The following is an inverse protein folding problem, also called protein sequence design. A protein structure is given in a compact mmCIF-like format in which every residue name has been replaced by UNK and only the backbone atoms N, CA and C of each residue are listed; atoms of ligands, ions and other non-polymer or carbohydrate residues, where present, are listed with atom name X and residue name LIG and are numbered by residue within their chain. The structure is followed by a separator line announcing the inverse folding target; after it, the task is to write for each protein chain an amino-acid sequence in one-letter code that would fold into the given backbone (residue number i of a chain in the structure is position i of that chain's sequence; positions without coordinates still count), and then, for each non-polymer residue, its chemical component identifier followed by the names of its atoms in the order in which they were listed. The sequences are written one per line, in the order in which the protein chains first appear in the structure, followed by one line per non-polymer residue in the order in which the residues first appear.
data_IF_658788253653
#
_entry.id   IF_658788253653
#
_cell.length_a   1.000
_cell.length_b   1.000
_cell.length_c   1.000
_cell.angle_alpha   90.00
_cell.angle_beta   90.00
_cell.angle_gamma   90.00
#
_symmetry.space_group_name_H-M   'P 1'
#
loop_
_entity.id
_entity.type
_entity.pdbx_description
1 polymer ?
#
# COMPACT_ATOMS: atom_id res chain seq x y z
N UNK A 1 12.48 9.34 -20.61
CA UNK A 1 11.66 8.33 -20.07
C UNK A 1 11.03 7.07 -20.58
N UNK A 2 10.45 7.30 -22.24
CA UNK A 2 9.47 6.19 -22.65
C UNK A 2 10.88 5.21 -23.00
N UNK A 3 12.12 5.36 -23.22
CA UNK A 3 12.82 4.38 -23.81
C UNK A 3 13.36 3.71 -22.52
N UNK A 4 13.26 4.38 -21.10
CA UNK A 4 13.74 3.88 -19.63
C UNK A 4 12.82 2.94 -19.19
N UNK A 5 11.55 3.11 -19.55
CA UNK A 5 10.01 2.04 -18.89
C UNK A 5 10.12 1.18 -20.10
N UNK A 6 10.33 0.96 -21.26
CA UNK A 6 9.85 0.42 -22.36
C UNK A 6 10.81 -0.77 -22.98
N UNK A 7 12.18 0.00 -23.02
CA UNK A 7 12.95 -0.69 -23.61
C UNK A 7 14.41 -0.88 -23.30
N UNK A 8 14.80 0.28 -22.00
CA UNK A 8 16.19 0.02 -21.50
C UNK A 8 16.71 -1.19 -20.83
N UNK A 9 17.56 -2.14 -20.65
CA UNK A 9 18.02 -3.28 -20.30
C UNK A 9 17.79 -3.00 -18.63
N UNK A 10 17.28 -3.25 -18.13
CA UNK A 10 17.38 -3.32 -16.17
C UNK A 10 16.06 -4.33 -15.54
N UNK A 11 17.06 -4.91 -14.84
CA UNK A 11 15.75 -5.73 -13.93
C UNK A 11 15.14 -4.78 -13.28
N UNK A 12 13.77 -4.91 -13.25
CA UNK A 12 12.76 -4.55 -12.93
C UNK A 12 12.60 -4.64 -10.94
N UNK A 13 12.78 -6.10 -10.58
CA UNK A 13 12.57 -6.60 -9.61
C UNK A 13 13.71 -6.64 -9.00
N UNK A 14 15.10 -6.99 -9.49
CA UNK A 14 16.31 -6.32 -8.33
C UNK A 14 16.03 -4.66 -7.94
N UNK A 15 15.92 -3.87 -8.50
CA UNK A 15 15.43 -2.69 -8.12
C UNK A 15 14.54 -2.50 -7.35
N UNK A 16 13.19 -3.69 -6.85
CA UNK A 16 12.32 -3.56 -6.20
C UNK A 16 13.47 -4.11 -4.64
N UNK A 17 14.84 -5.14 -5.00
CA UNK A 17 15.29 -5.27 -3.67
C UNK A 17 16.02 -4.65 -3.42
N UNK A 18 16.68 -3.92 -4.47
CA UNK A 18 17.32 -2.22 -3.34
C UNK A 18 16.25 -1.60 -2.97
N UNK A 19 15.47 -1.00 -3.05
CA UNK A 19 14.32 0.21 -2.79
C UNK A 19 13.81 -1.04 -1.37
N UNK A 20 13.93 -2.19 -1.20
CA UNK A 20 13.65 -2.57 -0.34
C UNK A 20 14.07 -2.57 1.08
N UNK A 21 15.87 -2.97 0.77
CA UNK A 21 16.67 -2.67 1.40
C UNK A 21 17.37 -1.41 1.55
N UNK A 22 17.14 -0.49 1.03
CA UNK A 22 17.49 0.94 0.93
C UNK A 22 16.52 1.50 2.38
N UNK A 23 14.76 1.07 1.85
CA UNK A 23 14.16 1.44 3.22
C UNK A 23 14.35 1.12 4.19
N UNK A 24 14.21 -0.70 4.57
CA UNK A 24 14.49 -0.88 5.34
C UNK A 24 15.88 -0.27 6.03
N UNK A 25 17.36 -0.16 5.50
CA UNK A 25 18.22 0.77 6.44
C UNK A 25 18.24 1.86 6.87
N UNK A 26 17.37 3.10 5.75
CA UNK A 26 17.42 4.23 6.62
C UNK A 26 15.81 4.45 7.90
N UNK A 27 14.81 3.39 7.58
CA UNK A 27 13.61 3.27 8.46
C UNK A 27 13.92 2.90 10.14
N UNK A 28 15.31 1.58 9.87
CA UNK A 28 15.12 0.87 11.27
C UNK A 28 14.39 -0.20 11.14
N UNK A 29 14.70 -0.88 11.77
CA UNK A 29 13.58 -2.24 12.07
C UNK A 29 13.01 -2.21 13.44
N UNK A 30 13.07 -1.50 14.08
CA UNK A 30 12.58 -1.42 15.40
C UNK A 30 11.10 -1.31 15.43
N UNK A 31 10.16 -2.24 16.04
CA UNK A 31 9.04 -2.23 15.57
C UNK A 31 8.15 -2.29 14.18
N UNK A 32 8.55 -2.52 13.70
CA UNK A 32 8.49 -3.03 12.06
C UNK A 32 6.98 -3.23 11.66
N UNK A 33 6.10 -2.96 11.13
CA UNK A 33 5.02 -3.42 10.71
C UNK A 33 4.91 -3.37 8.88
N UNK A 34 4.96 -4.81 8.26
CA UNK A 34 4.56 -4.62 6.95
C UNK A 34 2.60 -4.37 7.10
N UNK A 35 2.81 -3.15 5.93
CA UNK A 35 1.29 -2.81 5.87
C UNK A 35 0.99 -3.36 4.06
N UNK A 36 0.09 -4.41 4.42
CA UNK A 36 -0.44 -4.81 2.75
C UNK A 36 -1.68 -3.70 2.35
N UNK A 37 -1.75 -3.12 1.64
CA UNK A 37 -2.97 -2.30 0.64
C UNK A 37 -3.35 -2.29 -0.75
N UNK A 38 -4.56 -1.99 -1.41
CA UNK A 38 -5.17 -1.82 -2.84
C UNK A 38 -4.83 -0.57 -3.38
N UNK A 39 -4.30 -0.40 -4.18
CA UNK A 39 -4.60 1.41 -4.50
C UNK A 39 -5.22 0.92 -5.81
N UNK A 40 -6.10 2.25 -6.21
CA UNK A 40 -6.72 2.61 -7.33
C UNK A 40 -5.83 2.99 -8.33
N UNK A 41 -5.39 3.11 -9.86
CA UNK A 41 -4.51 3.92 -10.44
C UNK A 41 -4.73 4.76 -11.46
N UNK A 42 -5.65 3.66 -12.49
CA UNK A 42 -6.43 4.40 -14.05
C UNK A 42 -7.43 3.24 -14.38
N UNK A 43 -7.95 4.53 -15.48
CA UNK A 43 -8.85 4.30 -15.91
C UNK A 43 -9.18 4.17 -17.85
N UNK A 44 -9.42 3.30 -18.17
CA UNK A 44 -9.37 3.40 -19.63
C UNK A 44 -9.78 1.92 -20.51
N UNK A 45 -9.95 1.52 -21.27
CA UNK A 45 -9.86 -0.01 -22.15
C UNK A 45 -8.46 -0.77 -22.44
N UNK A 46 -7.73 0.17 -22.70
CA UNK A 46 -5.70 -0.27 -23.67
C UNK A 46 -4.99 -0.62 -22.09
N UNK A 47 -5.48 0.08 -20.76
CA UNK A 47 -4.02 -0.40 -20.13
C UNK A 47 -4.28 -1.99 -19.43
N UNK A 48 -2.91 -2.12 -19.13
CA UNK A 48 -2.65 -3.57 -18.59
C UNK A 48 -3.87 -3.32 -17.31
N UNK A 49 -4.46 -5.13 -16.87
CA UNK A 49 -5.11 -4.85 -15.58
C UNK A 49 -6.32 -4.23 -15.44
N UNK A 50 -6.93 -3.05 -16.37
CA UNK A 50 -8.04 -2.36 -16.25
C UNK A 50 -9.52 -3.41 -16.44
N UNK A 51 -9.94 -3.59 -15.34
CA UNK A 51 -11.62 -3.62 -15.89
C UNK A 51 -12.66 -3.27 -14.84
N UNK A 52 -13.91 -3.46 -15.00
CA UNK A 52 -14.85 -2.66 -14.59
C UNK A 52 -14.97 -3.58 -13.03
N UNK A 53 -14.66 -3.12 -12.14
CA UNK A 53 -14.73 -3.49 -10.96
C UNK A 53 -14.74 -2.30 -9.51
N UNK A 54 -15.11 -3.21 -8.24
CA UNK A 54 -15.45 -1.99 -7.35
C UNK A 54 -14.06 -1.16 -6.84
N UNK A 55 -13.95 0.05 -6.77
CA UNK A 55 -12.71 1.18 -6.66
C UNK A 55 -13.08 1.45 -5.03
N UNK A 56 -12.26 1.55 -4.22
CA UNK A 56 -12.75 2.09 -2.92
C UNK A 56 -12.72 3.40 -3.18
N UNK A 57 -11.61 3.92 -4.21
CA UNK A 57 -11.55 5.43 -4.04
C UNK A 57 -12.55 6.10 -4.63
N UNK A 58 -13.41 5.47 -5.46
CA UNK A 58 -14.71 6.09 -6.10
C UNK A 58 -15.94 5.53 -5.40
N UNK A 59 -16.01 4.66 -4.23
CA UNK A 59 -17.08 4.22 -3.97
C UNK A 59 -18.23 3.38 -5.16
N UNK A 60 -17.60 2.97 -6.23
CA UNK A 60 -18.57 2.29 -6.65
C UNK A 60 -17.99 1.39 -7.94
N UNK A 61 -18.48 1.31 -8.87
CA UNK A 61 -18.04 0.44 -10.13
C UNK A 61 -17.75 0.98 -11.14
N UNK A 62 -16.22 0.42 -11.34
CA UNK A 62 -15.62 1.81 -11.93
C UNK A 62 -14.73 0.79 -13.13
N UNK A 63 -14.36 0.82 -14.82
CA UNK A 63 -13.12 0.64 -15.00
C UNK A 63 -12.07 0.94 -14.68
N UNK A 64 -11.46 0.04 -13.94
CA UNK A 64 -9.99 0.71 -13.10
C UNK A 64 -9.16 -0.37 -12.93
N UNK A 65 -7.77 -0.26 -12.69
CA UNK A 65 -6.45 -0.30 -12.67
C UNK A 65 -6.10 -0.23 -11.49
N UNK A 66 -5.83 -2.08 -10.70
CA UNK A 66 -5.88 -2.38 -9.79
C UNK A 66 -4.28 -2.73 -8.83
N UNK A 67 -3.68 -2.33 -8.04
CA UNK A 67 -2.52 -2.69 -7.54
C UNK A 67 -2.26 -3.33 -5.94
N UNK A 68 -1.77 -4.02 -5.40
CA UNK A 68 -1.27 -4.76 -4.63
C UNK A 68 -0.24 -4.39 -3.86
N UNK A 69 -0.01 -3.39 -2.88
CA UNK A 69 1.21 -2.56 -2.56
C UNK A 69 1.48 -2.83 -1.06
N UNK A 70 2.70 -3.37 -0.94
CA UNK A 70 3.09 -3.35 0.79
C UNK A 70 4.41 -2.34 1.02
N UNK A 71 4.08 -1.65 2.32
CA UNK A 71 4.42 -1.13 2.74
C UNK A 71 5.27 -1.29 3.86
N UNK A 72 6.60 -0.64 4.33
CA UNK A 72 7.08 -1.04 6.02
C UNK A 72 7.11 0.47 6.14
N UNK A 73 7.05 0.26 7.42
CA UNK A 73 6.25 1.51 8.44
C UNK A 73 6.57 1.19 9.89
N UNK A 74 7.89 2.23 10.58
CA UNK A 74 8.88 1.97 11.70
C UNK A 74 7.87 3.30 12.13
N UNK A 75 8.26 3.73 13.24
CA UNK A 75 8.51 5.17 13.96
C UNK A 75 8.88 6.10 13.39
N UNK A 76 10.02 5.70 12.73
CA UNK A 76 10.62 6.31 11.90
C UNK A 76 10.06 7.27 10.90
N UNK A 77 9.32 6.89 9.87
CA UNK A 77 8.45 6.57 9.34
C UNK A 77 8.22 5.83 8.21
N UNK A 78 7.51 5.58 7.43
CA UNK A 78 7.19 4.53 6.37
C UNK A 78 7.36 5.06 4.67
N UNK A 79 7.11 3.35 3.78
CA UNK A 79 7.37 3.63 2.70
C UNK A 79 6.87 2.56 2.14
N UNK A 80 6.32 2.43 0.65
CA UNK A 80 6.29 1.29 -0.11
C UNK A 80 7.79 0.83 -0.46
N UNK A 81 7.87 -0.80 -0.41
CA UNK A 81 8.51 -1.56 -0.37
C UNK A 81 8.64 -2.92 -1.63
N UNK A 82 7.25 -2.99 -2.30
CA UNK A 82 6.74 -3.53 -2.92
C UNK A 82 5.55 -3.32 -3.53
N UNK A 83 5.38 -4.28 -4.75
CA UNK A 83 4.24 -3.89 -5.72
C UNK A 83 3.87 -5.14 -6.65
N UNK A 84 2.92 -5.33 -6.82
CA UNK A 84 2.18 -6.68 -7.97
C UNK A 84 0.90 -5.97 -8.35
N UNK A 85 0.82 -5.97 -9.54
CA UNK A 85 -0.09 -5.24 -10.47
C UNK A 85 -1.70 -6.67 -10.60
N UNK A 86 -2.76 -6.34 -9.97
CA UNK A 86 -3.91 -7.54 -9.85
C UNK A 86 -4.55 -7.11 -11.10
N UNK A 87 -4.09 -8.79 -12.18
CA UNK A 87 -5.08 -9.01 -12.89
C UNK A 87 -5.91 -10.04 -12.71
N UNK A 88 -7.31 -9.41 -13.42
CA UNK A 88 -8.28 -9.90 -13.39
C UNK A 88 -8.27 -11.03 -13.91
N UNK A 89 -9.13 -12.27 -13.37
CA UNK A 89 -9.63 -13.75 -14.34
C UNK A 89 -9.85 -13.45 -15.74
N UNK A 90 -10.46 -11.91 -16.12
CA UNK A 90 -11.06 -11.61 -17.73
C UNK A 90 -9.73 -11.19 -18.57
N UNK A 91 -8.92 -11.04 -18.29
CA UNK A 91 -7.52 -10.65 -18.16
C UNK A 91 -6.71 -12.02 -18.57
N UNK A 92 -6.60 -12.96 -17.55
CA UNK A 92 -5.80 -13.95 -17.69
C UNK A 92 -6.26 -15.54 -18.84
N UNK A 93 -7.95 -14.90 -19.14
CA UNK A 93 -8.26 -15.91 -19.99
C UNK A 93 -8.04 -15.75 -20.68
N UNK A 94 -7.42 -14.56 -22.25
CA UNK A 94 -7.72 -13.61 -22.74
C UNK A 94 -6.14 -13.83 -22.92
N UNK A 95 -5.50 -14.82 -23.57
CA UNK A 95 -3.89 -15.10 -23.81
C UNK A 95 -3.84 -13.78 -25.19
N UNK A 96 -4.47 -13.64 -26.33
CA UNK A 96 -3.46 -12.36 -27.00
C UNK A 96 -3.54 -10.76 -26.57
N UNK A 97 -4.59 -10.93 -25.55
CA UNK A 97 -4.78 -9.21 -24.83
C UNK A 97 -3.44 -8.84 -23.89
N UNK A 98 -3.59 -10.71 -23.09
CA UNK A 98 -2.20 -10.48 -22.15
C UNK A 98 -0.76 -10.58 -23.00
N UNK A 99 -0.57 -10.80 -24.31
CA UNK A 99 0.62 -10.83 -25.24
C UNK A 99 0.86 -9.27 -25.85
N UNK A 100 -0.55 -8.64 -25.82
CA UNK A 100 -0.53 -6.95 -26.67
C UNK A 100 -0.39 -6.07 -25.34
N UNK A 101 -0.61 -6.67 -24.01
CA UNK A 101 -0.01 -5.75 -23.21
C UNK A 101 1.50 -6.22 -22.86
N UNK A 102 1.64 -7.12 -23.59
CA UNK A 102 3.54 -7.62 -22.44
C UNK A 102 3.35 -8.43 -20.99
N UNK A 103 2.44 -8.87 -20.73
CA UNK A 103 2.01 -9.78 -19.57
C UNK A 103 3.17 -11.28 -20.02
N UNK A 104 3.77 -11.44 -19.15
CA UNK A 104 4.56 -12.39 -18.89
C UNK A 104 4.05 -13.80 -19.53
N UNK A 105 4.56 -14.79 -20.23
CA UNK A 105 3.48 -16.18 -20.34
C UNK A 105 3.72 -16.68 -18.54
N UNK A 106 3.13 -17.70 -18.38
CA UNK A 106 2.37 -18.66 -17.50
C UNK A 106 1.65 -17.34 -16.28
N UNK A 107 1.37 -16.88 -16.39
CA UNK A 107 0.86 -15.88 -15.33
C UNK A 107 -0.59 -15.84 -15.50
N UNK A 108 -0.86 -17.29 -13.82
CA UNK A 108 -2.27 -17.03 -14.05
C UNK A 108 -3.11 -16.27 -13.28
N UNK A 109 -4.34 -16.46 -13.03
CA UNK A 109 -5.31 -15.61 -12.23
C UNK A 109 -4.61 -15.59 -10.55
N UNK A 110 -4.36 -14.86 -9.69
CA UNK A 110 -4.30 -14.21 -8.59
C UNK A 110 -4.58 -13.51 -7.62
N UNK A 111 -5.78 -14.03 -6.83
CA UNK A 111 -6.43 -13.17 -5.48
C UNK A 111 -5.82 -12.14 -4.94
N UNK A 112 -6.10 -10.68 -4.45
CA UNK A 112 -5.13 -10.28 -4.29
C UNK A 112 -4.63 -10.48 -2.62
N UNK A 113 -5.29 -11.52 -2.27
CA UNK A 113 -4.85 -12.32 -0.66
C UNK A 113 -3.36 -13.20 -1.16
N UNK A 114 -3.68 -13.79 -2.25
CA UNK A 114 -2.34 -14.60 -2.69
C UNK A 114 -1.03 -13.53 -3.19
N UNK A 115 -1.30 -12.44 -3.84
CA UNK A 115 -0.66 -11.31 -4.38
C UNK A 115 0.15 -10.60 -2.89
N UNK A 116 -0.62 -10.32 -1.96
CA UNK A 116 -0.22 -10.01 -0.58
C UNK A 116 0.73 -10.72 0.29
N UNK A 117 0.72 -12.51 -0.01
CA UNK A 117 1.01 -13.58 0.91
C UNK A 117 2.50 -13.38 -0.05
N UNK A 118 2.20 -13.52 -1.19
CA UNK A 118 3.74 -13.56 -2.05
C UNK A 118 4.87 -12.86 -1.64
N UNK A 119 4.28 -11.36 -1.78
CA UNK A 119 5.12 -9.98 -1.69
C UNK A 119 5.48 -10.11 0.03
N UNK A 120 4.69 -10.37 0.79
CA UNK A 120 5.23 -10.68 2.08
C UNK A 120 6.13 -11.49 2.73
N UNK A 121 5.79 -12.94 2.42
CA UNK A 121 6.69 -13.84 1.96
C UNK A 121 8.32 -13.58 1.32
N UNK A 122 7.90 -13.11 0.29
CA UNK A 122 9.16 -12.43 -0.48
C UNK A 122 9.88 -11.14 0.26
N UNK A 123 9.43 -10.61 1.11
CA UNK A 123 9.94 -9.57 2.11
C UNK A 123 10.67 -10.17 3.66
N UNK A 124 9.99 -11.17 3.85
CA UNK A 124 10.48 -11.98 5.03
C UNK A 124 11.68 -13.17 4.79
N UNK A 125 11.69 -13.86 4.07
CA UNK A 125 12.73 -14.53 3.34
C UNK A 125 13.76 -13.48 2.54
N UNK A 126 13.77 -12.18 2.62
CA UNK A 126 14.90 -11.65 2.20
C UNK A 126 15.59 -10.99 3.56
N UNK A 127 15.03 -11.29 4.74
CA UNK A 127 15.64 -10.82 5.99
C UNK A 127 15.01 -9.72 6.75
N UNK A 128 13.45 -9.55 5.61
CA UNK A 128 13.35 -8.04 6.12
C UNK A 128 12.98 -8.06 8.42
N UNK A 129 13.75 -7.51 9.00
CA UNK A 129 13.04 -7.82 10.28
C UNK A 129 11.93 -7.00 10.85
N UNK A 130 10.44 -7.39 10.60
CA UNK A 130 9.30 -7.32 10.84
C UNK A 130 8.41 -8.62 11.45
N UNK A 131 7.98 -7.97 12.67
CA UNK A 131 7.56 -8.75 13.63
C UNK A 131 5.86 -8.87 13.47
N UNK A 132 5.34 -7.83 12.67
CA UNK A 132 4.14 -7.56 12.23
C UNK A 132 3.34 -6.96 10.75
N UNK A 133 2.36 -8.00 10.54
CA UNK A 133 1.65 -7.38 9.33
C UNK A 133 0.11 -6.77 9.65
N UNK A 134 -0.15 -5.66 9.02
CA UNK A 134 -1.71 -5.38 8.55
C UNK A 134 -2.04 -5.06 7.53
N UNK A 135 -3.45 -5.26 7.37
CA UNK A 135 -4.06 -4.97 6.19
C UNK A 135 -5.42 -4.87 6.55
N UNK A 136 -6.36 -4.70 5.15
CA UNK A 136 -7.71 -4.10 5.47
C UNK A 136 -8.63 -5.52 5.24
N UNK A 137 -9.73 -5.42 5.10
CA UNK A 137 -10.67 -6.19 5.01
C UNK A 137 -10.64 -7.55 3.85
N UNK A 138 -9.97 -6.80 2.82
CA UNK A 138 -10.04 -7.99 1.74
C UNK A 138 -9.05 -9.53 2.28
N UNK A 139 -7.58 -8.36 2.58
CA UNK A 139 -6.67 -9.25 3.49
C UNK A 139 -6.63 -10.20 4.58
N UNK A 140 -7.29 -9.17 5.37
CA UNK A 140 -8.05 -10.31 6.76
C UNK A 140 -9.45 -11.37 5.91
N UNK A 141 -9.78 -11.52 5.19
CA UNK A 141 -10.84 -12.53 4.57
C UNK A 141 -9.73 -13.82 3.85
N UNK A 142 -8.34 -13.43 3.79
CA UNK A 142 -7.36 -14.30 3.37
C UNK A 142 -6.94 -15.28 4.10
N UNK A 143 -7.41 -16.62 4.00
CA UNK A 143 -6.87 -17.74 4.89
C UNK A 143 -5.60 -18.13 4.46
N UNK A 144 -4.95 -18.38 3.33
CA UNK A 144 -3.34 -18.07 3.12
C UNK A 144 -2.78 -17.30 3.89
N UNK A 145 -2.96 -15.67 3.02
CA UNK A 145 -2.16 -15.06 4.31
C UNK A 145 -1.73 -15.43 5.97
N UNK A 146 -2.96 -15.48 6.31
CA UNK A 146 -2.90 -15.97 7.99
C UNK A 146 -2.44 -17.07 8.17
N UNK A 147 -2.20 -18.17 7.62
CA UNK A 147 -1.40 -19.30 7.80
C UNK A 147 -0.01 -19.39 7.71
N UNK A 148 0.24 -18.22 6.06
CA UNK A 148 1.65 -18.06 6.20
C UNK A 148 2.23 -17.23 6.92
N UNK A 149 1.91 -16.38 7.50
CA UNK A 149 1.87 -15.81 9.16
C UNK A 149 1.98 -16.10 10.08
N UNK A 150 1.24 -17.21 10.42
CA UNK A 150 1.05 -18.18 11.53
C UNK A 150 2.62 -19.17 11.53
N UNK A 151 2.90 -19.58 10.34
CA UNK A 151 3.65 -20.74 10.36
C UNK A 151 5.37 -19.98 10.38
N UNK A 152 5.14 -18.54 9.92
CA UNK A 152 6.40 -17.93 10.39
C UNK A 152 6.74 -17.28 11.76
N UNK A 153 5.48 -17.62 12.52
CA UNK A 153 5.24 -16.70 13.29
C UNK A 153 5.45 -15.39 13.24
N UNK A 154 5.10 -14.58 12.81
CA UNK A 154 5.07 -13.39 12.67
C UNK A 154 3.43 -12.96 12.95
N UNK A 155 3.54 -11.72 13.58
CA UNK A 155 2.15 -11.23 13.97
C UNK A 155 1.48 -10.65 13.09
N UNK A 156 0.00 -10.86 13.42
CA UNK A 156 -1.14 -9.92 12.38
C UNK A 156 -2.09 -9.06 13.12
N UNK A 157 -2.62 -8.14 12.65
CA UNK A 157 -4.01 -7.59 12.53
C UNK A 157 -4.71 -6.88 11.20
N UNK A 158 -5.54 -8.06 10.99
CA UNK A 158 -6.10 -7.49 9.52
C UNK A 158 -7.42 -7.70 10.17
N UNK A 159 -8.29 -6.78 8.89
CA UNK A 159 -9.83 -6.37 9.15
C UNK A 159 -10.73 -7.26 8.73
N UNK A 160 -11.28 -7.53 9.85
CA UNK A 160 -13.04 -8.44 9.11
C UNK A 160 -13.94 -7.88 9.08
N UNK A 161 -14.94 -8.20 8.13
CA UNK A 161 -16.44 -7.65 8.45
C UNK A 161 -16.85 -8.01 9.53
N UNK A 162 -18.15 -7.34 10.41
CA UNK A 162 -19.06 -7.48 11.00
C UNK A 162 -19.44 -8.64 11.15
N UNK A 163 -19.80 -9.34 10.14
CA UNK A 163 -20.41 -10.61 10.08
C UNK A 163 -19.32 -11.48 9.88
N UNK A 164 -17.77 -11.34 9.83
CA UNK A 164 -16.99 -12.44 10.32
C UNK A 164 -17.34 -13.65 11.57
N UNK A 165 -17.08 -14.50 11.30
CA UNK A 165 -17.24 -15.76 12.14
C UNK A 165 -15.80 -15.92 12.89
N UNK A 166 -15.87 -15.92 14.30
CA UNK A 166 -15.07 -16.70 15.50
C UNK A 166 -15.53 -17.65 15.86
N UNK A 167 -14.06 -18.55 16.34
CA UNK A 167 -14.85 -19.14 17.23
C UNK A 167 -14.05 -19.11 19.09
N UNK A 168 -15.22 -18.77 19.57
CA UNK A 168 -15.21 -18.15 20.93
C UNK A 168 -15.30 -19.09 21.98
N UNK A 169 -14.71 -18.83 23.61
CA UNK A 169 -15.50 -20.37 24.53
C UNK A 169 -16.90 -20.58 24.37
N UNK A 170 -17.65 -19.66 24.29
CA UNK A 170 -19.08 -19.39 24.09
C UNK A 170 -19.57 -20.16 23.04
N UNK A 171 -18.56 -20.90 21.95
CA UNK A 171 -18.56 -21.39 20.53
C UNK A 171 -18.76 -20.30 19.27
N UNK A 172 -18.98 -20.93 18.24
CA UNK A 172 -18.93 -19.84 17.13
C UNK A 172 -20.26 -18.59 16.46
N UNK A 173 -19.60 -17.34 16.77
CA UNK A 173 -20.38 -16.12 17.11
C UNK A 173 -19.70 -15.48 15.48
N UNK A 174 -20.60 -14.54 15.27
CA UNK A 174 -20.44 -13.49 14.54
C UNK A 174 -19.48 -12.53 15.22
N UNK A 175 -18.35 -11.54 14.14
CA UNK A 175 -17.59 -10.77 15.26
C UNK A 175 -18.55 -9.62 16.36
N UNK A 176 -19.66 -9.41 15.32
CA UNK A 176 -20.46 -8.18 16.11
C UNK A 176 -21.34 -8.69 17.08
N UNK A 177 -21.84 -9.97 17.37
CA UNK A 177 -22.27 -10.37 18.19
C UNK A 177 -21.24 -10.48 19.62
N UNK A 178 -20.13 -10.78 19.25
CA UNK A 178 -19.37 -10.45 20.35
C UNK A 178 -19.02 -9.44 21.33
N UNK A 179 -19.65 -8.30 20.70
CA UNK A 179 -19.41 -6.93 21.11
C UNK A 179 -20.63 -6.90 21.94
N UNK A 180 -22.09 -7.27 21.40
CA UNK A 180 -23.17 -7.39 22.49
C UNK A 180 -22.78 -8.06 24.13
N UNK A 181 -22.00 -8.95 24.73
CA UNK A 181 -21.81 -9.70 25.25
C UNK A 181 -20.36 -8.80 26.35
N UNK A 182 -19.83 -7.69 25.66
CA UNK A 182 -18.65 -6.86 26.46
C UNK A 182 -18.95 -6.45 27.21
N UNK A 183 -19.03 -6.32 28.46
CA UNK A 183 -19.19 -5.52 29.68
C UNK A 183 -18.19 -4.20 29.43
N UNK A 184 -18.86 -3.19 30.25
CA UNK A 184 -18.39 -1.85 29.98
C UNK A 184 -16.82 -2.14 30.33
N UNK A 185 -16.12 -2.48 31.56
CA UNK A 185 -15.14 -2.39 31.93
C UNK A 185 -14.02 -3.29 30.77
N UNK A 186 -14.37 -3.91 29.56
CA UNK A 186 -13.47 -4.47 28.53
C UNK A 186 -13.14 -3.52 27.90
N UNK A 187 -13.65 -2.76 27.90
CA UNK A 187 -13.38 -1.28 27.07
C UNK A 187 -11.95 -0.45 27.41
N UNK A 188 -10.93 -0.08 26.53
CA UNK A 188 -10.24 0.52 26.75
C UNK A 188 -9.70 1.70 26.42
N UNK A 189 -9.50 3.35 27.04
CA UNK A 189 -9.26 4.25 25.70
C UNK A 189 -7.77 4.36 25.06
N UNK A 190 -7.41 4.46 24.03
CA UNK A 190 -6.07 4.02 23.68
C UNK A 190 -6.26 4.81 21.96
N UNK A 191 -4.92 4.97 22.40
CA UNK A 191 -4.58 6.28 20.90
C UNK A 191 -4.15 5.21 19.81
N UNK A 192 -4.60 5.03 18.60
CA UNK A 192 -4.25 4.70 17.30
C UNK A 192 -2.90 5.26 16.73
N UNK A 193 -2.42 5.67 16.90
CA UNK A 193 -1.25 6.84 16.78
C UNK A 193 -1.59 8.02 16.75
N UNK A 194 -0.59 9.26 16.18
CA UNK A 194 -1.13 10.32 16.02
C UNK A 194 -1.78 10.96 14.86
N UNK A 195 -2.69 11.64 14.01
CA UNK A 195 -2.84 12.22 12.90
C UNK A 195 -2.98 13.66 13.10
N UNK A 196 -3.31 14.37 11.92
CA UNK A 196 -3.26 15.77 12.01
C UNK A 196 -3.71 16.78 12.63
N UNK A 197 -4.87 16.18 13.35
CA UNK A 197 -5.43 16.92 14.92
C UNK A 197 -5.22 16.42 15.85
N UNK A 198 -3.94 15.74 16.34
CA UNK A 198 -3.50 15.14 17.70
C UNK A 198 -4.01 13.82 17.24
N UNK A 199 -3.46 13.20 18.34
CA UNK A 199 -3.86 11.29 18.42
C UNK A 199 -5.45 11.18 18.24
N UNK A 200 -5.63 10.47 17.77
CA UNK A 200 -7.00 9.64 17.07
C UNK A 200 -6.95 8.33 18.22
N UNK A 201 -7.88 9.09 19.74
CA UNK A 201 -8.47 8.25 20.19
C UNK A 201 -9.59 7.24 20.27
N UNK A 202 -9.55 6.05 20.34
CA UNK A 202 -10.82 4.83 20.05
C UNK A 202 -10.89 4.43 21.53
N UNK A 203 -12.10 3.61 22.14
CA UNK A 203 -12.53 2.82 22.94
C UNK A 203 -12.23 1.49 22.07
N UNK A 204 -11.30 0.74 22.58
CA UNK A 204 -10.33 -1.02 21.95
C UNK A 204 -11.22 -1.69 22.96
N UNK A 205 -11.59 -3.20 22.56
CA UNK A 205 -11.87 -4.25 23.53
C UNK A 205 -11.19 -5.13 22.41
N UNK A 206 -10.78 -6.57 23.26
CA UNK A 206 -10.37 -7.72 22.82
C UNK A 206 -10.91 -8.91 23.13
N UNK A 207 -11.04 -9.93 22.42
CA UNK A 207 -11.80 -11.37 23.04
C UNK A 207 -11.00 -11.94 22.56
N UNK A 208 -10.40 -13.07 23.06
CA UNK A 208 -9.61 -14.56 22.84
C UNK A 208 -10.44 -15.33 21.63
N UNK A 209 -10.06 -15.62 20.59
CA UNK A 209 -10.73 -16.95 19.83
C UNK A 209 -9.65 -17.89 19.54
N UNK A 210 -10.48 -19.03 18.99
CA UNK A 210 -9.88 -19.95 18.52
C UNK A 210 -9.10 -20.47 19.56
N UNK A 211 -9.51 -20.86 20.75
CA UNK A 211 -8.24 -21.45 21.95
C UNK A 211 -7.68 -22.59 21.52
N UNK A 212 -8.04 -23.32 20.76
CA UNK A 212 -7.68 -24.46 20.57
C UNK A 212 -6.53 -24.47 19.52
N UNK A 213 -6.10 -23.24 18.57
CA UNK A 213 -5.52 -22.98 17.83
C UNK A 213 -3.99 -22.30 18.43
N UNK A 214 -2.61 -22.86 17.97
CA UNK A 214 -1.31 -22.24 18.45
C UNK A 214 -1.23 -20.92 18.38
N UNK A 215 -0.37 -20.59 19.31
CA UNK A 215 -0.14 -19.31 19.78
C UNK A 215 -1.30 -18.63 20.17
N UNK A 216 -1.41 -17.34 19.79
CA UNK A 216 -2.35 -16.27 20.78
C UNK A 216 -3.42 -15.67 19.71
N UNK A 217 -4.68 -16.05 20.03
CA UNK A 217 -5.76 -15.23 18.56
C UNK A 217 -6.77 -14.31 19.23
N UNK A 218 -6.59 -13.34 18.68
CA UNK A 218 -7.78 -12.43 19.12
C UNK A 218 -8.72 -11.90 18.34
N UNK A 219 -9.96 -11.59 18.49
CA UNK A 219 -11.10 -10.28 17.92
C UNK A 219 -10.69 -9.41 18.60
N UNK A 220 -9.86 -8.52 18.10
CA UNK A 220 -9.80 -6.78 18.51
C UNK A 220 -11.06 -5.95 17.77
N UNK A 221 -11.45 -5.27 18.70
CA UNK A 221 -12.79 -4.36 18.09
C UNK A 221 -12.51 -3.01 18.72
N UNK A 222 -12.66 -1.99 17.82
CA UNK A 222 -12.43 -0.25 17.50
C UNK A 222 -13.75 0.09 17.91
N UNK A 223 -14.38 0.41 18.66
CA UNK A 223 -15.50 1.79 18.83
C UNK A 223 -15.08 3.29 18.62
N UNK A 224 -15.68 3.91 17.58
CA UNK A 224 -15.59 5.12 17.49
C UNK A 224 -16.46 6.11 18.83
N UNK A 225 -15.53 6.94 19.37
CA UNK A 225 -16.65 7.72 20.55
C UNK A 225 -17.46 8.63 20.31
N UNK A 226 -17.64 8.91 19.02
CA UNK A 226 -18.47 10.23 18.47
C UNK A 226 -19.53 9.49 18.26
N UNK A 227 -19.28 8.21 16.87
CA UNK A 227 -20.46 7.77 16.13
C UNK A 227 -21.06 6.21 16.72
N UNK A 228 -20.63 5.65 17.82
CA UNK A 228 -20.00 3.96 18.32
C UNK A 228 -20.21 3.43 16.93
N UNK A 229 -19.95 3.59 15.85
CA UNK A 229 -19.12 2.90 15.05
C UNK A 229 -18.20 1.85 15.32
N UNK A 230 -18.50 0.17 14.91
CA UNK A 230 -17.60 -0.59 15.36
C UNK A 230 -16.76 -1.34 14.14
N UNK A 231 -15.47 -1.23 14.02
CA UNK A 231 -14.63 -2.01 13.75
C UNK A 231 -13.94 -3.43 13.87
N UNK A 232 -13.59 -4.34 13.13
CA UNK A 232 -12.92 -5.82 13.79
C UNK A 232 -12.13 -5.97 13.20
N UNK A 233 -11.56 -6.25 13.70
CA UNK A 233 -9.48 -7.38 13.63
C UNK A 233 -9.57 -8.37 13.94
N UNK A 234 -9.04 -9.58 12.86
CA UNK A 234 -8.66 -10.72 13.36
C UNK A 234 -7.00 -10.30 13.57
N UNK A 235 -6.90 -10.62 14.88
CA UNK A 235 -5.31 -10.74 15.45
C UNK A 235 -4.77 -12.19 15.94
N UNK A 236 -3.53 -12.42 15.29
CA UNK A 236 -2.56 -13.50 16.08
C UNK A 236 -1.14 -12.84 16.38
N UNK A 237 -0.69 -13.60 17.31
CA UNK A 237 0.78 -13.23 17.77
C UNK A 237 1.40 -14.58 18.27
N UNK A 238 3.03 -14.97 18.14
CA UNK A 238 3.03 -16.21 18.84
C UNK A 238 3.06 -16.26 20.25
N UNK A 239 3.26 -14.77 20.88
CA UNK A 239 3.87 -14.74 22.61
C UNK A 239 2.19 -13.95 22.81
N UNK A 240 2.35 -13.36 23.91
CA UNK A 240 0.87 -12.94 25.17
C UNK A 240 1.71 -11.30 24.45
N UNK A 241 0.53 -10.48 24.22
CA UNK A 241 0.98 -8.73 24.08
C UNK A 241 -0.51 -8.35 24.93
N UNK A 242 0.39 -7.18 25.34
CA UNK A 242 -0.90 -6.23 25.96
C UNK A 242 -1.54 -5.95 24.60
N UNK A 243 -2.96 -5.09 24.81
CA UNK A 243 -3.68 -4.71 24.19
C UNK A 243 -3.05 -3.26 23.65
N UNK A 244 -2.28 -2.45 23.82
CA UNK A 244 -1.78 -1.61 22.94
C UNK A 244 -1.11 -2.17 21.92
N UNK A 245 -0.06 -2.75 21.97
CA UNK A 245 0.68 -3.44 21.15
C UNK A 245 -0.34 -3.27 19.94
N UNK A 246 -1.28 -4.42 19.92
CA UNK A 246 -2.59 -4.47 18.95
C UNK A 246 -2.99 -3.40 18.29
N UNK A 247 -3.38 -2.49 19.37
CA UNK A 247 -3.89 -0.99 18.47
C UNK A 247 -2.89 -0.32 18.42
N UNK A 248 -1.39 -0.39 18.31
CA UNK A 248 -0.41 0.52 17.18
C UNK A 248 -0.22 -0.47 15.94
N UNK A 249 -0.63 -1.34 16.20
CA UNK A 249 -0.19 -2.02 15.00
C UNK A 249 -1.52 -1.84 13.77
N UNK A 250 -2.87 -1.89 14.18
CA UNK A 250 -4.03 -1.61 13.91
C UNK A 250 -4.20 0.23 13.31
N UNK A 251 -3.18 1.35 14.32
CA UNK A 251 -2.92 2.16 14.01
C UNK A 251 -1.90 2.53 12.53
N UNK A 252 -0.91 1.71 13.06
CA UNK A 252 0.19 1.78 11.70
C UNK A 252 -0.75 1.48 10.50
N UNK A 253 -1.93 0.71 10.36
CA UNK A 253 -2.36 0.59 9.00
C UNK A 253 -2.66 2.09 7.77
N UNK A 254 -2.96 2.72 9.12
CA UNK A 254 -2.86 4.39 8.29
C UNK A 254 -1.97 4.63 7.75
N UNK A 255 -0.74 4.39 8.36
CA UNK A 255 0.41 4.87 7.11
C UNK A 255 0.51 4.67 5.71
N UNK A 256 -0.20 3.66 5.20
CA UNK A 256 -0.30 2.77 3.72
C UNK A 256 -1.40 4.20 3.14
N UNK A 257 -1.63 4.98 3.61
CA UNK A 257 -3.07 5.50 3.19
C UNK A 257 -2.33 7.44 3.11
N UNK A 258 -1.90 7.58 4.23
CA UNK A 258 -1.06 8.57 4.15
C UNK A 258 0.60 8.36 2.69
N UNK A 259 0.75 7.42 2.68
CA UNK A 259 2.22 7.14 1.22
C UNK A 259 1.29 6.44 0.26
N UNK A 260 -0.03 6.66 0.07
CA UNK A 260 -0.86 6.57 -1.09
C UNK A 260 -1.24 7.91 -1.52
N UNK A 261 -1.43 8.98 -0.40
CA UNK A 261 -1.34 10.13 -1.01
C UNK A 261 -0.29 10.94 -1.37
N UNK A 262 0.69 11.01 -0.50
CA UNK A 262 2.27 11.40 -0.80
C UNK A 262 2.84 10.25 -1.95
N UNK A 263 2.41 9.55 -2.04
CA UNK A 263 2.82 8.99 -3.81
C UNK A 263 1.98 9.70 -4.87
N UNK A 264 0.62 9.77 -5.07
CA UNK A 264 0.09 10.53 -5.73
C UNK A 264 0.28 11.46 -5.82
N UNK A 265 0.30 12.48 -4.87
CA UNK A 265 0.27 13.95 -4.74
C UNK A 265 1.92 14.86 -4.65
N UNK A 266 2.77 14.20 -4.68
CA UNK A 266 3.93 14.30 -4.62
C UNK A 266 4.61 13.88 -5.79
N UNK A 267 4.45 12.24 -6.14
CA UNK A 267 5.61 11.25 -6.80
C UNK A 267 4.87 11.03 -7.84
N UNK A 268 3.31 11.47 -8.10
CA UNK A 268 2.91 10.81 -9.40
C UNK A 268 2.24 9.42 -9.50
N UNK A 269 2.52 8.97 -8.53
CA UNK A 269 2.00 7.72 -8.64
C UNK A 269 0.92 6.60 -9.30
N UNK A 270 -0.29 7.76 -9.94
CA UNK A 270 -1.02 7.83 -10.47
C UNK A 270 -1.28 8.88 -11.83
N UNK A 271 -0.05 9.02 -12.13
CA UNK A 271 0.04 10.15 -13.15
C UNK A 271 0.48 9.68 -14.82
N UNK A 272 0.92 8.67 -14.73
CA UNK A 272 1.54 7.57 -15.27
C UNK A 272 0.75 7.45 -16.58
N UNK A 273 1.03 7.58 -17.58
CA UNK A 273 0.53 7.31 -18.97
C UNK A 273 0.58 6.04 -19.94
N UNK A 274 2.02 5.30 -18.75
CA UNK A 274 1.71 3.70 -19.58
C UNK A 274 0.65 3.04 -19.39
N UNK A 275 0.94 1.76 -20.36
CA UNK A 275 -0.25 0.92 -20.67
C UNK A 275 0.45 -0.52 -20.61
N UNK A 276 1.35 -1.06 -20.78
CA UNK A 276 1.86 -2.28 -20.69
C UNK A 276 2.65 -2.55 -19.78
N UNK A 277 2.80 -4.03 -19.26
CA UNK A 277 3.08 -4.62 -17.67
C UNK A 277 4.20 -4.20 -17.47
N UNK A 278 5.36 -3.82 -18.43
CA UNK A 278 6.95 -4.21 -17.90
C UNK A 278 6.69 -2.17 -17.84
N UNK A 279 5.99 -1.42 -18.59
CA UNK A 279 6.50 -0.43 -18.36
C UNK A 279 5.60 0.35 -16.83
N UNK A 280 4.32 -0.34 -16.66
CA UNK A 280 3.50 -0.15 -15.28
C UNK A 280 4.49 -0.48 -14.00
N UNK A 281 5.29 -1.76 -13.87
CA UNK A 281 6.04 -2.10 -12.95
C UNK A 281 7.29 -0.73 -12.81
N UNK A 282 8.24 -0.83 -13.78
CA UNK A 282 9.09 0.05 -14.51
C UNK A 282 8.58 1.76 -13.60
N UNK A 283 7.26 2.44 -14.23
CA UNK A 283 7.00 3.60 -13.80
C UNK A 283 6.87 3.49 -12.19
N UNK A 284 6.10 2.69 -11.83
CA UNK A 284 5.50 2.26 -10.21
C UNK A 284 6.92 2.26 -9.33
N UNK A 285 8.08 1.44 -10.08
CA UNK A 285 9.01 1.23 -8.81
C UNK A 285 10.03 2.90 -8.84
N UNK A 286 10.25 3.61 -10.19
CA UNK A 286 10.69 4.50 -9.84
C UNK A 286 10.07 5.65 -9.10
N UNK A 287 8.93 5.95 -9.23
CA UNK A 287 7.67 6.81 -8.08
C UNK A 287 7.98 5.99 -6.87
N UNK A 288 8.40 4.80 -6.36
CA UNK A 288 8.30 4.41 -5.00
C UNK A 288 9.40 4.69 -4.41
N UNK A 289 11.19 4.68 -5.26
CA UNK A 289 11.71 5.25 -4.84
C UNK A 289 12.20 6.93 -4.79
N UNK A 290 11.41 7.33 -5.69
CA UNK A 290 11.49 8.73 -5.37
C UNK A 290 10.77 9.13 -3.56
N UNK A 291 9.67 8.90 -3.83
CA UNK A 291 9.25 8.12 -2.38
C UNK A 291 9.72 7.89 -1.10
N UNK A 292 10.47 6.66 -1.42
CA UNK A 292 11.35 6.27 -0.19
C UNK A 292 12.62 7.16 0.06
N UNK A 293 13.33 7.70 -1.08
CA UNK A 293 14.05 9.06 -0.85
C UNK A 293 13.40 10.20 0.24
N UNK A 294 12.61 10.74 -0.09
CA UNK A 294 12.16 11.92 0.76
C UNK A 294 11.73 11.01 2.06
N UNK A 295 11.37 9.49 2.28
CA UNK A 295 10.85 9.63 3.87
C UNK A 295 12.04 9.26 4.53
N UNK A 296 13.28 8.66 3.77
CA UNK A 296 14.41 8.81 4.54
C UNK A 296 15.23 9.78 4.58
N UNK A 297 15.23 10.63 3.95
CA UNK A 297 15.67 12.38 4.12
C UNK A 297 14.75 12.74 5.28
N UNK A 298 13.58 12.81 5.03
CA UNK A 298 12.61 13.07 6.39
C UNK A 298 13.02 12.55 7.94
N UNK A 299 13.13 10.92 7.51
CA UNK A 299 13.44 10.22 8.90
C UNK A 299 15.05 11.10 9.26
N UNK A 300 16.19 11.28 8.74
CA UNK A 300 17.11 11.39 8.98
C UNK A 300 17.00 12.92 9.87
N UNK A 301 16.46 13.66 9.08
CA UNK A 301 16.11 15.04 9.71
C UNK A 301 15.57 15.04 10.94
N UNK A 302 14.26 14.17 11.34
CA UNK A 302 14.00 13.79 12.54
C UNK A 302 15.29 13.35 13.50
N UNK A 303 15.70 12.77 12.86
CA UNK A 303 17.02 11.79 13.86
C UNK A 303 17.86 12.87 14.37
N UNK A 304 18.24 14.11 13.15
CA UNK A 304 19.12 14.91 13.81
C UNK A 304 18.34 16.21 14.31
N UNK A 305 17.50 16.43 14.33
CA UNK A 305 16.68 17.94 15.12
C UNK A 305 16.69 17.67 16.90
N UNK A 306 17.03 18.62 17.24
CA UNK A 306 17.05 19.21 18.36
C UNK A 306 15.54 19.16 18.83
N UNK A 307 15.21 19.05 20.20
CA UNK A 307 13.98 19.01 20.71
C UNK A 307 13.48 20.59 21.00
N UNK A 308 14.25 21.27 20.69
CA UNK A 308 13.22 22.47 21.36
C UNK A 308 13.81 23.73 19.94
N UNK A 309 13.30 23.39 18.81
CA UNK A 309 13.48 24.68 17.68
C UNK A 309 12.25 25.16 17.76
N UNK A 310 11.59 24.93 18.04
CA UNK A 310 10.00 25.43 18.04
C UNK A 310 9.21 24.94 16.82
N UNK A 311 10.34 24.50 15.61
CA UNK A 311 9.81 24.14 14.25
C UNK A 311 8.88 22.92 14.95
N UNK A 312 8.32 22.84 13.58
CA UNK A 312 7.80 21.61 12.65
C UNK A 312 8.50 20.88 11.97
N UNK A 313 9.23 19.64 12.17
CA UNK A 313 9.62 18.53 11.27
C UNK A 313 9.93 18.63 9.95
N UNK A 314 10.97 18.76 9.34
CA UNK A 314 10.18 18.47 7.94
C UNK A 314 9.44 17.77 7.41
N UNK A 315 8.33 17.99 6.22
CA UNK A 315 7.16 17.55 5.56
C UNK A 315 7.96 17.06 4.53
N UNK A 316 7.32 15.47 3.87
CA UNK A 316 7.83 15.36 2.40
C UNK A 316 7.97 15.59 1.43
N UNK A 317 6.67 16.99 1.71
CA UNK A 317 5.97 18.13 0.88
C UNK A 317 7.29 19.00 0.87
N UNK A 318 7.51 19.54 1.70
CA UNK A 318 9.06 20.95 2.07
C UNK A 318 10.22 20.06 1.54
N UNK A 319 10.77 18.49 2.31
CA UNK A 319 11.74 18.47 1.33
C UNK A 319 11.86 18.27 -0.11
N UNK A 320 10.68 17.89 -0.43
CA UNK A 320 11.07 18.03 -2.29
C UNK A 320 10.86 19.19 -2.95
N UNK A 321 10.20 20.37 -2.28
CA UNK A 321 10.77 21.42 -2.55
C UNK A 321 11.76 22.18 -2.09
N UNK A 322 12.57 21.82 -1.32
CA UNK A 322 14.03 22.00 -0.91
C UNK A 322 14.39 21.35 -2.01
N UNK A 323 14.64 20.45 -2.13
CA UNK A 323 14.78 19.51 -3.49
C UNK A 323 15.02 20.12 -4.60
N UNK A 324 13.89 19.95 -5.30
CA UNK A 324 13.67 20.75 -6.46
C UNK A 324 14.22 22.19 -6.73
N UNK A 325 14.25 22.99 -5.35
CA UNK A 325 15.00 24.48 -5.75
C UNK A 325 16.70 24.23 -6.04
N UNK A 326 17.42 23.22 -5.14
CA UNK A 326 18.69 22.96 -5.03
C UNK A 326 19.17 21.95 -6.37
N UNK A 327 18.34 21.50 -6.95
CA UNK A 327 19.08 20.44 -7.90
C UNK A 327 18.42 21.67 -9.34
N UNK A 328 17.20 22.67 -9.52
CA UNK A 328 16.96 22.68 -10.98
C UNK A 328 18.26 24.44 -10.50
N UNK A 329 18.70 24.55 -9.57
CA UNK A 329 19.81 26.00 -9.79
C UNK A 329 19.77 27.43 -10.34
N UNK A 330 18.42 27.19 -11.52
CA UNK A 330 18.21 28.43 -11.69
C UNK A 330 16.45 28.26 -12.45
N UNK A 331 16.50 29.92 -12.38
CA UNK A 331 15.21 29.53 -13.23
C UNK A 331 15.09 29.00 -14.52
N UNK A 332 14.14 28.49 -14.62
CA UNK A 332 13.99 28.02 -16.15
C UNK A 332 14.40 29.17 -17.22
N UNK A 333 15.24 29.15 -18.32
CA UNK A 333 15.31 30.52 -19.26
C UNK A 333 14.03 30.24 -20.05
N UNK A 334 13.82 30.95 -21.08
CA UNK A 334 12.54 30.68 -21.67
C UNK A 334 12.91 29.98 -22.84
N UNK A 335 14.42 29.53 -23.24
CA UNK A 335 14.42 28.77 -24.11
C UNK A 335 14.16 27.08 -23.80
N UNK A 336 14.86 27.00 -22.30
CA UNK A 336 14.07 25.74 -21.59
C UNK A 336 12.43 25.66 -21.58
N UNK A 337 11.53 26.31 -21.29
CA UNK A 337 10.41 26.59 -21.49
C UNK A 337 9.85 26.51 -22.45
N UNK A 338 9.98 27.05 -23.60
CA UNK A 338 9.66 26.82 -24.98
C UNK A 338 10.30 25.01 -25.58
N UNK A 339 11.40 25.06 -25.22
CA UNK A 339 11.71 23.60 -25.24
C UNK A 339 10.72 22.34 -24.99
N UNK A 340 10.54 22.91 -23.45
CA UNK A 340 9.49 21.98 -23.33
C UNK A 340 8.32 21.81 -23.61
N UNK A 341 7.71 23.07 -24.14
CA UNK A 341 6.58 23.06 -24.52
C UNK A 341 6.90 22.79 -26.69
N UNK A 342 7.66 22.97 -27.01
CA UNK A 342 7.71 22.47 -28.56
C UNK A 342 7.57 20.77 -28.70
N UNK A 343 8.64 20.47 -27.24
CA UNK A 343 8.41 19.00 -26.82
C UNK A 343 7.24 18.07 -26.78
N UNK A 344 6.26 18.72 -26.16
CA UNK A 344 5.23 18.27 -25.21
C UNK A 344 4.32 18.54 -26.41
N UNK A 345 4.30 19.73 -27.13
CA UNK A 345 3.37 20.02 -28.80
C UNK A 345 3.77 18.91 -29.62
N UNK A 346 5.19 18.36 -29.70
CA UNK A 346 5.10 17.52 -31.06
C UNK A 346 4.94 15.93 -30.58
N UNK A 347 4.94 15.83 -29.12
CA UNK A 347 4.34 14.57 -28.59
C UNK A 347 2.83 14.48 -28.43
N UNK A 348 1.88 15.61 -28.29
CA UNK A 348 0.50 15.36 -27.99
C UNK A 348 -0.09 15.20 -29.87
N UNK A 349 0.96 16.24 -30.46
CA UNK A 349 0.89 15.49 -32.28
C UNK A 349 0.69 14.30 -32.56
N UNK A 350 2.35 14.03 -32.31
CA UNK A 350 2.23 12.18 -32.58
C UNK A 350 1.22 11.33 -31.99
N UNK A 351 0.54 11.51 -30.81
CA UNK A 351 -0.28 10.95 -30.17
C UNK A 351 -1.69 11.10 -30.66
N UNK A 352 -1.89 12.47 -31.11
CA UNK A 352 -3.27 12.85 -31.64
C UNK A 352 -3.30 12.13 -33.32
N UNK A 353 -2.26 12.08 -33.99
CA UNK A 353 -1.99 10.99 -35.43
C UNK A 353 -2.23 9.42 -35.28
N UNK A 354 -1.70 9.37 -34.16
CA UNK A 354 -1.54 7.36 -33.99
C UNK A 354 -3.26 7.15 -33.08
N UNK A 355 -3.73 8.07 -32.26
CA UNK A 355 -5.45 8.35 -32.52
C UNK A 355 -6.31 7.77 -33.39
N UNK A 356 -6.18 9.41 -34.18
CA UNK A 356 -6.55 9.42 -35.55
C UNK A 356 -6.41 7.69 -36.55
N UNK A 357 -4.87 7.09 -36.49
CA UNK A 357 -4.76 6.43 -37.31
C UNK A 357 -5.91 4.98 -36.89
N UNK A 358 -5.89 5.06 -35.62
CA UNK A 358 -6.53 3.84 -34.57
C UNK A 358 -7.75 3.81 -34.97
N UNK A 359 -8.33 5.05 -34.74
CA UNK A 359 -9.44 5.17 -35.24
C UNK A 359 -10.36 4.91 -36.41
N UNK A 360 -9.68 5.31 -37.33
CA UNK A 360 -9.80 4.97 -39.08
C UNK A 360 -9.69 3.43 -39.27
N UNK A 361 -8.44 2.56 -38.88
CA UNK A 361 -9.08 1.16 -38.70
C UNK A 361 -10.03 0.71 -38.12
N UNK A 362 -10.07 0.93 -36.97
CA UNK A 362 -11.55 0.42 -36.21
C UNK A 362 -13.09 0.48 -37.21
N UNK A 363 -13.09 1.87 -38.36
CA UNK A 363 -14.07 1.78 -39.00
C UNK A 363 -14.01 1.31 -40.52
N UNK A 364 -12.98 0.17 -40.76
CA UNK A 364 -13.11 -0.64 -41.79
C UNK A 364 -13.26 -1.79 -40.62
#
# INVERSE_FOLDING_TARGET
MQHLLSRAVWDTDAVRDDLRDYVVGHLGQARAVLVVETGDLKKGSGTVGVQRQYTGTAGRIENSQVAVFLAYATDAGHAFIDRELYLPQAWTADAERCQAAGVPDGRSFATKGELATRMVARALDAGVGACWVAGDEVYGQSPHLRTELEERQVGYVLAVASSHRVTTGAGLRRADQVTFQLPHRAWQRLSAGAGAKGHRFYDWAFVRIDPERQGRHWLLIRRNRRTSELAFYRCYSPAAVPLAVLVKVAGRRWTIEESFQSGKGLTGLDEHQVRRWRSWHRWTILVMLVHAFLAAVAASERADQQPDTGLTPLTLGEIRRLLVRLLTGAAPTLADVLGWSYWRRRHQARARISHYRRQAAQET
#
